data_IF_646865528201
#
_entry.id   IF_646865528201
#
_cell.length_a   1.000
_cell.length_b   1.000
_cell.length_c   1.000
_cell.angle_alpha   90.00
_cell.angle_beta   90.00
_cell.angle_gamma   90.00
#
_symmetry.space_group_name_H-M   'P 1'
#
loop_
_entity.id
_entity.type
_entity.pdbx_description
1 polymer ?
#
# COMPACT_ATOMS: atom_id res chain seq x y z
N UNK A 1 -13.74 -31.51 5.61
CA UNK A 1 -14.36 -30.02 5.15
C UNK A 1 -13.52 -29.84 4.24
N UNK A 2 -14.14 -29.18 2.87
CA UNK A 2 -13.38 -28.87 1.43
C UNK A 2 -12.89 -27.82 1.71
N UNK A 3 -10.99 -27.23 1.64
CA UNK A 3 -10.55 -26.55 1.48
C UNK A 3 -11.32 -25.55 -0.35
N UNK A 4 -11.64 -24.50 0.42
CA UNK A 4 -12.04 -23.62 -0.79
C UNK A 4 -10.58 -23.39 -1.76
N UNK A 5 -10.58 -23.11 -2.78
CA UNK A 5 -9.59 -23.52 -3.78
C UNK A 5 -9.41 -21.87 -3.94
N UNK A 6 -8.66 -20.88 -3.47
CA UNK A 6 -8.66 -19.34 -3.13
C UNK A 6 -8.42 -19.43 -4.85
N UNK A 7 -9.82 -19.42 -5.31
CA UNK A 7 -10.00 -18.55 -7.07
C UNK A 7 -9.44 -17.12 -6.83
N UNK A 8 -8.26 -16.68 -6.70
CA UNK A 8 -8.25 -15.48 -7.34
C UNK A 8 -8.74 -14.70 -8.63
N UNK A 9 -8.87 -13.20 -8.27
CA UNK A 9 -9.43 -12.46 -9.19
C UNK A 9 -9.15 -12.44 -10.74
N UNK A 10 -7.56 -12.85 -10.53
CA UNK A 10 -6.79 -12.60 -11.88
C UNK A 10 -6.18 -14.28 -12.54
N UNK A 11 -6.40 -14.08 -13.41
CA UNK A 11 -6.21 -15.10 -13.98
C UNK A 11 -5.04 -15.65 -13.85
N UNK A 12 -4.32 -16.99 -13.82
CA UNK A 12 -3.31 -17.13 -13.72
C UNK A 12 -2.43 -17.39 -14.91
N UNK A 13 -1.03 -17.02 -15.65
CA UNK A 13 -0.49 -16.88 -16.53
C UNK A 13 -0.25 -18.51 -17.44
N UNK A 14 -0.80 -19.22 -17.96
CA UNK A 14 -0.81 -20.00 -18.60
C UNK A 14 0.26 -20.54 -19.62
N UNK A 15 0.54 -18.91 -20.51
CA UNK A 15 1.18 -19.08 -21.80
C UNK A 15 2.73 -18.82 -21.17
N UNK A 16 2.79 -18.20 -19.79
CA UNK A 16 4.27 -18.22 -19.31
C UNK A 16 5.04 -19.18 -19.84
N UNK A 17 6.38 -19.31 -20.26
CA UNK A 17 7.31 -20.24 -20.48
C UNK A 17 8.55 -19.89 -19.49
N UNK A 18 8.88 -21.31 -19.17
CA UNK A 18 10.18 -21.66 -18.55
C UNK A 18 11.19 -20.97 -19.01
N UNK A 19 12.28 -20.54 -18.65
CA UNK A 19 13.64 -19.63 -18.64
C UNK A 19 14.33 -19.09 -17.77
N UNK A 20 14.91 -17.90 -18.25
CA UNK A 20 16.08 -17.30 -17.20
C UNK A 20 14.98 -16.00 -17.48
N UNK A 21 14.68 -14.97 -15.86
CA UNK A 21 13.91 -14.06 -16.02
C UNK A 21 14.30 -13.17 -14.54
N UNK A 22 14.11 -11.89 -14.92
CA UNK A 22 14.07 -10.85 -13.92
C UNK A 22 12.98 -10.48 -13.83
N UNK A 23 12.62 -10.02 -12.32
CA UNK A 23 11.24 -10.00 -11.64
C UNK A 23 11.46 -8.47 -10.81
N UNK A 24 10.66 -7.33 -11.07
CA UNK A 24 10.85 -6.13 -10.15
C UNK A 24 9.80 -5.56 -10.20
N UNK A 25 9.66 -4.57 -9.19
CA UNK A 25 8.55 -3.98 -8.82
C UNK A 25 7.87 -3.24 -9.81
N UNK A 26 6.95 -3.03 -9.97
CA UNK A 26 6.73 -2.53 -11.14
C UNK A 26 6.67 -0.87 -10.96
N UNK A 27 6.43 0.07 -9.99
CA UNK A 27 6.62 1.30 -9.58
C UNK A 27 8.02 2.11 -8.90
N UNK A 28 8.51 1.14 -7.97
CA UNK A 28 9.94 1.20 -7.96
C UNK A 28 10.95 1.08 -9.00
N UNK A 29 11.04 0.09 -9.49
CA UNK A 29 12.18 -0.86 -10.61
C UNK A 29 12.69 -1.24 -9.92
N UNK A 30 13.02 -1.93 -8.52
CA UNK A 30 13.57 -2.60 -7.58
C UNK A 30 13.62 -3.93 -8.32
N UNK A 31 14.67 -4.28 -8.48
CA UNK A 31 14.73 -5.76 -8.90
C UNK A 31 14.81 -6.79 -7.52
N UNK A 32 14.29 -7.91 -7.81
CA UNK A 32 13.80 -9.41 -6.46
C UNK A 32 15.68 -9.77 -6.56
N UNK A 33 16.57 -9.86 -5.40
CA UNK A 33 17.63 -10.71 -5.62
C UNK A 33 17.72 -11.28 -4.09
N UNK A 34 18.84 -11.90 -4.49
CA UNK A 34 20.19 -12.67 -3.41
C UNK A 34 20.68 -11.40 -3.05
N UNK A 35 20.55 -11.30 -1.70
CA UNK A 35 22.02 -10.14 -1.24
C UNK A 35 23.23 -10.63 -1.55
N UNK A 36 23.78 -9.52 -1.75
CA UNK A 36 25.24 -10.23 -2.00
C UNK A 36 26.28 -10.11 -0.66
N UNK A 37 25.65 -9.02 0.39
CA UNK A 37 26.40 -9.39 1.90
C UNK A 37 25.69 -10.73 2.78
N UNK A 38 24.52 -11.14 2.38
CA UNK A 38 23.39 -12.60 3.13
C UNK A 38 23.28 -13.54 1.69
N UNK A 39 23.93 -14.59 1.47
CA UNK A 39 23.31 -15.48 0.72
C UNK A 39 22.10 -16.04 1.34
N UNK A 40 21.85 -15.68 2.39
CA UNK A 40 20.09 -16.27 2.93
C UNK A 40 18.93 -15.12 2.44
N UNK A 41 19.44 -14.04 2.19
CA UNK A 41 18.48 -12.66 2.27
C UNK A 41 17.60 -12.88 1.07
N UNK A 42 16.47 -12.19 1.02
CA UNK A 42 16.10 -12.01 -0.19
C UNK A 42 15.60 -10.68 -0.29
N UNK A 43 16.51 -9.58 -1.10
CA UNK A 43 15.50 -8.14 -0.63
C UNK A 43 15.52 -7.52 -2.50
N UNK A 44 14.94 -6.36 -2.55
CA UNK A 44 15.11 -6.08 -3.67
C UNK A 44 16.23 -4.85 -3.75
N UNK A 45 16.70 -4.29 -4.85
CA UNK A 45 17.59 -3.96 -5.63
C UNK A 45 17.50 -2.53 -6.70
N UNK A 46 18.61 -1.97 -6.66
CA UNK A 46 18.81 -1.07 -7.91
C UNK A 46 19.14 -2.10 -9.28
N UNK A 47 18.31 -2.28 -10.61
CA UNK A 47 18.31 -3.30 -10.98
C UNK A 47 19.55 -3.40 -12.25
N UNK A 48 20.55 -4.46 -12.04
CA UNK A 48 21.53 -4.68 -12.99
C UNK A 48 21.72 -5.98 -13.49
N UNK A 49 22.67 -6.25 -14.20
CA UNK A 49 22.80 -7.32 -14.87
C UNK A 49 23.71 -8.69 -14.38
N UNK A 50 23.65 -8.60 -12.76
CA UNK A 50 24.45 -9.55 -12.62
C UNK A 50 23.68 -10.82 -11.98
N UNK A 51 24.42 -11.95 -11.97
CA UNK A 51 23.25 -13.55 -11.70
C UNK A 51 22.29 -13.35 -10.46
N UNK A 52 22.95 -12.61 -9.31
CA UNK A 52 21.89 -12.63 -8.03
C UNK A 52 20.37 -11.93 -8.00
N UNK A 53 20.60 -11.27 -9.63
CA UNK A 53 18.91 -10.63 -9.85
C UNK A 53 18.58 -11.52 -11.08
N UNK A 54 18.89 -12.94 -11.12
CA UNK A 54 18.04 -13.65 -12.74
C UNK A 54 17.72 -14.73 -11.82
N UNK A 55 16.53 -15.57 -12.38
CA UNK A 55 15.92 -16.41 -12.23
C UNK A 55 15.62 -17.31 -12.66
N UNK A 56 15.92 -18.87 -12.62
CA UNK A 56 15.59 -19.79 -13.41
C UNK A 56 13.92 -20.14 -12.99
N UNK A 57 12.89 -19.63 -13.65
CA UNK A 57 11.63 -20.03 -13.54
C UNK A 57 11.16 -21.40 -14.21
N UNK A 58 11.09 -22.30 -13.50
CA UNK A 58 11.34 -23.75 -13.54
C UNK A 58 9.28 -23.99 -13.08
N UNK A 59 8.67 -24.95 -14.55
CA UNK A 59 7.53 -25.38 -13.94
C UNK A 59 7.71 -26.44 -12.49
N UNK A 60 6.47 -26.07 -11.76
CA UNK A 60 6.35 -27.05 -10.61
C UNK A 60 4.92 -27.07 -10.59
N UNK A 61 4.13 -28.27 -10.88
CA UNK A 61 3.08 -28.45 -10.87
C UNK A 61 1.94 -27.03 -11.22
N UNK A 62 1.21 -26.40 -11.05
CA UNK A 62 0.40 -25.53 -11.84
C UNK A 62 0.57 -24.30 -11.72
N UNK A 63 2.03 -24.11 -10.68
CA UNK A 63 2.96 -22.60 -11.21
C UNK A 63 4.37 -22.83 -11.02
N UNK A 64 5.04 -22.28 -10.27
CA UNK A 64 6.88 -22.19 -10.69
C UNK A 64 7.36 -22.41 -10.03
N UNK A 65 8.94 -22.64 -9.62
CA UNK A 65 9.74 -22.39 -8.77
C UNK A 65 10.85 -21.64 -9.42
N UNK A 66 10.98 -20.36 -8.34
CA UNK A 66 12.02 -19.13 -9.06
C UNK A 66 13.52 -19.94 -8.47
N UNK A 67 14.52 -20.45 -9.08
CA UNK A 67 15.95 -20.54 -8.46
C UNK A 67 16.97 -19.46 -9.16
N UNK A 68 17.58 -18.98 -8.28
CA UNK A 68 18.62 -18.05 -8.35
C UNK A 68 19.58 -18.75 -9.28
N UNK A 69 20.14 -17.59 -10.17
CA UNK A 69 21.29 -17.95 -11.05
C UNK A 69 22.66 -18.15 -10.35
N UNK A 70 23.01 -16.99 -9.63
CA UNK A 70 24.30 -17.39 -8.78
C UNK A 70 24.42 -18.04 -7.36
N UNK A 71 23.48 -18.37 -7.22
CA UNK A 71 23.06 -19.35 -5.66
C UNK A 71 22.23 -20.02 -5.98
N UNK A 72 22.61 -21.36 -5.66
CA UNK A 72 21.82 -22.75 -5.62
C UNK A 72 20.63 -22.65 -4.66
N UNK A 73 19.80 -21.48 -4.73
CA UNK A 73 18.67 -21.38 -4.03
C UNK A 73 17.48 -20.99 -4.08
N UNK A 74 16.09 -21.06 -4.07
CA UNK A 74 15.06 -20.77 -4.47
C UNK A 74 14.28 -19.40 -3.59
N UNK A 75 13.80 -18.80 -4.10
CA UNK A 75 12.71 -17.78 -3.53
C UNK A 75 11.31 -19.08 -2.51
N UNK A 76 11.53 -18.05 -1.50
CA UNK A 76 10.77 -19.52 -1.21
C UNK A 76 10.00 -18.10 0.39
N UNK A 77 9.53 -18.89 0.94
CA UNK A 77 8.74 -18.12 2.37
C UNK A 77 9.05 -19.19 3.61
N UNK A 78 9.42 -18.48 4.93
CA UNK A 78 9.22 -19.16 5.92
C UNK A 78 8.39 -19.77 6.33
N UNK A 79 7.47 -18.95 6.33
CA UNK A 79 5.95 -19.76 7.08
C UNK A 79 4.23 -19.14 5.70
N UNK A 80 3.73 -19.64 6.27
CA UNK A 80 2.23 -18.80 5.34
C UNK A 80 1.57 -17.88 6.08
N UNK A 81 1.81 -17.32 7.39
CA UNK A 81 1.54 -16.16 8.09
C UNK A 81 1.12 -14.62 7.30
N UNK A 82 0.45 -13.87 7.77
CA UNK A 82 0.65 -12.77 6.83
C UNK A 82 1.84 -11.58 7.60
N UNK A 83 2.72 -11.21 6.39
CA UNK A 83 3.96 -10.21 6.57
C UNK A 83 5.01 -12.03 6.73
N UNK A 84 4.96 -12.95 6.63
CA UNK A 84 6.31 -13.22 6.45
C UNK A 84 7.16 -13.48 5.60
N UNK A 85 8.27 -13.31 6.15
CA UNK A 85 9.65 -13.12 4.83
C UNK A 85 9.42 -13.92 4.06
N UNK A 86 10.26 -13.34 2.72
CA UNK A 86 10.67 -14.40 1.86
C UNK A 86 11.75 -14.15 1.21
N UNK A 87 12.63 -15.54 1.76
CA UNK A 87 13.94 -15.57 1.97
C UNK A 87 14.37 -16.81 1.02
N UNK A 88 15.80 -17.02 0.93
CA UNK A 88 16.51 -17.59 0.49
C UNK A 88 16.73 -18.96 0.55
N UNK A 89 15.82 -19.93 0.36
CA UNK A 89 16.07 -21.57 0.72
C UNK A 89 16.20 -22.54 -0.07
N UNK A 90 17.21 -23.76 0.21
CA UNK A 90 17.28 -24.77 -0.29
C UNK A 90 16.24 -25.43 -0.80
N UNK A 91 14.99 -25.05 -0.47
CA UNK A 91 13.53 -25.67 -0.88
C UNK A 91 12.78 -25.04 -1.28
N UNK A 92 12.51 -25.12 -2.47
CA UNK A 92 11.51 -24.09 -3.34
C UNK A 92 9.91 -24.00 -2.48
N UNK A 93 9.92 -23.19 -3.17
CA UNK A 93 8.25 -22.51 -2.63
C UNK A 93 7.41 -22.53 -4.49
N UNK A 94 6.69 -22.93 -4.41
CA UNK A 94 5.32 -22.82 -5.75
C UNK A 94 4.69 -21.52 -5.58
N UNK A 95 4.83 -20.79 -6.99
CA UNK A 95 4.12 -19.56 -7.17
C UNK A 95 3.59 -19.31 -8.33
N UNK A 96 2.54 -18.93 -8.32
CA UNK A 96 1.67 -18.50 -9.56
C UNK A 96 1.40 -16.84 -9.80
N UNK A 97 1.94 -16.99 -11.30
CA UNK A 97 2.01 -15.49 -12.11
C UNK A 97 0.35 -15.26 -12.32
N UNK A 98 -0.08 -14.13 -11.73
CA UNK A 98 -1.32 -13.80 -12.19
C UNK A 98 -1.08 -12.51 -12.72
N UNK A 99 -2.05 -12.17 -13.90
CA UNK A 99 -1.89 -11.27 -14.76
C UNK A 99 -2.57 -10.12 -14.21
N UNK A 100 -1.95 -8.83 -14.36
CA UNK A 100 -2.55 -7.58 -13.90
C UNK A 100 -1.74 -6.41 -14.63
N UNK A 101 -2.79 -5.62 -15.48
CA UNK A 101 -3.00 -4.93 -16.48
C UNK A 101 -1.35 -4.31 -16.94
N UNK A 102 -1.06 -5.76 -17.96
CA UNK A 102 0.65 -6.37 -18.48
C UNK A 102 1.20 -5.94 -17.35
N UNK A 103 1.25 -6.50 -15.84
CA UNK A 103 2.49 -6.76 -14.94
C UNK A 103 1.45 -8.03 -14.66
N UNK A 104 2.47 -8.23 -13.70
CA UNK A 104 2.07 -9.71 -12.72
C UNK A 104 1.54 -9.51 -11.16
N UNK A 105 0.71 -10.15 -10.54
CA UNK A 105 0.99 -10.59 -9.35
C UNK A 105 1.61 -11.80 -8.63
N UNK A 106 2.13 -12.17 -7.86
CA UNK A 106 3.30 -13.59 -7.60
C UNK A 106 2.11 -14.14 -6.81
N UNK A 107 1.33 -14.69 -6.49
CA UNK A 107 1.03 -15.36 -5.56
C UNK A 107 1.41 -16.97 -5.43
N UNK A 108 1.71 -17.00 -3.92
CA UNK A 108 1.47 -18.21 -2.94
C UNK A 108 0.59 -19.58 -3.15
N UNK A 109 1.72 -20.52 -4.13
CA UNK A 109 -0.03 -21.30 -4.47
C UNK A 109 -0.25 -21.88 -3.24
N UNK A 110 -1.68 -21.98 -3.84
CA UNK A 110 -3.20 -22.73 -3.04
C UNK A 110 -3.12 -21.72 -1.65
N UNK A 111 -2.94 -20.67 -1.89
CA UNK A 111 -3.02 -19.26 -0.73
C UNK A 111 -3.43 -18.29 -1.25
N UNK A 112 -4.28 -17.43 -0.41
CA UNK A 112 -4.71 -15.65 -0.87
C UNK A 112 -3.55 -15.52 -0.16
N UNK A 113 -2.66 -15.12 -0.94
CA UNK A 113 -0.88 -14.41 0.10
C UNK A 113 0.13 -14.11 -1.47
N UNK A 114 0.33 -12.96 -1.66
CA UNK A 114 0.84 -12.34 -2.37
C UNK A 114 2.50 -11.80 -2.27
N UNK A 115 3.68 -11.94 -3.07
CA UNK A 115 4.74 -10.91 -3.20
C UNK A 115 4.38 -9.27 -2.65
N UNK A 116 5.21 -8.94 -1.79
CA UNK A 116 4.73 -7.53 -1.23
C UNK A 116 6.05 -7.21 -0.90
N UNK A 117 6.49 -5.93 -1.60
CA UNK A 117 7.67 -4.96 -1.45
C UNK A 117 7.27 -3.96 -0.15
N UNK A 118 7.96 -4.62 1.03
CA UNK A 118 7.49 -3.94 2.28
C UNK A 118 7.74 -2.04 2.09
N UNK A 119 6.28 -2.10 2.43
CA UNK A 119 5.95 -0.39 2.19
C UNK A 119 6.06 0.51 0.46
N UNK A 120 6.47 -0.60 -0.26
CA UNK A 120 6.65 -0.41 -1.39
C UNK A 120 7.58 0.91 -1.86
N UNK A 121 8.55 0.77 -0.62
CA UNK A 121 10.23 1.24 -0.76
C UNK A 121 10.89 0.74 -1.36
N UNK A 122 11.77 1.41 -2.52
CA UNK A 122 12.34 1.69 -3.66
C UNK A 122 14.11 1.48 -3.05
N UNK A 123 13.94 2.00 -1.52
CA UNK A 123 15.81 1.25 -1.44
C UNK A 123 16.30 0.23 -1.46
N UNK A 124 17.34 0.22 -1.55
CA UNK A 124 18.21 -0.87 -1.86
C UNK A 124 18.48 -1.68 -0.38
N UNK A 125 18.16 -2.87 -0.96
CA UNK A 125 18.29 -3.77 0.41
C UNK A 125 16.59 -3.92 1.17
N UNK A 126 15.45 -3.13 0.56
CA UNK A 126 14.38 -3.33 0.93
C UNK A 126 13.70 -5.07 1.15
N UNK A 127 13.04 -4.89 2.26
CA UNK A 127 12.50 -6.48 2.51
C UNK A 127 11.53 -6.68 1.57
N UNK A 128 11.10 -8.13 1.14
CA UNK A 128 9.64 -8.46 0.41
C UNK A 128 9.51 -9.65 1.27
N UNK A 129 7.57 -9.81 2.19
CA UNK A 129 6.97 -10.42 2.38
C UNK A 129 5.76 -10.97 1.70
N UNK A 130 5.09 -12.13 2.01
CA UNK A 130 3.96 -12.22 1.76
C UNK A 130 2.93 -11.54 2.38
N UNK A 131 1.75 -11.15 1.42
CA UNK A 131 0.49 -10.57 2.12
C UNK A 131 -0.80 -10.91 1.51
N UNK A 132 -1.60 -10.87 2.16
CA UNK A 132 -2.93 -11.02 1.45
C UNK A 132 -3.67 -10.17 0.23
N UNK A 133 -4.13 -11.06 -0.11
CA UNK A 133 -4.34 -9.91 -1.53
C UNK A 133 -6.26 -9.64 -1.20
N UNK A 134 -5.79 -8.18 -0.69
CA UNK A 134 -7.82 -8.12 -0.09
C UNK A 134 -7.98 -6.74 -1.16
N UNK A 135 -7.73 -6.60 -2.57
CA UNK A 135 -8.19 -6.31 -3.73
C UNK A 135 -8.13 -4.57 -3.88
N UNK A 136 -7.56 -4.12 -2.71
CA UNK A 136 -6.52 -2.74 -2.18
C UNK A 136 -5.98 -2.16 -3.44
N UNK A 137 -6.03 -1.07 -4.26
CA UNK A 137 -4.63 -0.24 -4.61
C UNK A 137 -3.50 -0.55 -4.42
N UNK A 138 -2.68 -1.69 -4.77
CA UNK A 138 -1.64 -2.08 -4.04
C UNK A 138 -0.29 -2.30 -5.16
N UNK A 139 0.28 -0.92 -5.50
CA UNK A 139 1.65 -0.80 -6.09
C UNK A 139 2.50 -1.60 -5.63
N UNK A 140 3.08 -2.01 -4.58
CA UNK A 140 3.76 -2.61 -4.24
C UNK A 140 4.10 -3.92 -4.29
N UNK A 141 2.68 -4.45 -4.84
CA UNK A 141 2.34 -6.22 -5.35
C UNK A 141 2.43 -6.52 -6.38
N UNK A 142 3.02 -5.59 -7.39
CA UNK A 142 2.53 -5.06 -8.88
C UNK A 142 3.91 -5.48 -8.94
N UNK A 143 4.55 -6.83 -10.07
CA UNK A 143 5.44 -7.09 -10.31
C UNK A 143 6.04 -7.25 -12.08
N UNK A 144 6.85 -6.64 -12.75
CA UNK A 144 7.01 -6.80 -14.09
C UNK A 144 8.46 -7.83 -13.72
N UNK A 145 7.89 -9.07 -14.63
CA UNK A 145 8.18 -9.86 -15.09
C UNK A 145 8.74 -9.90 -16.51
N UNK A 146 10.16 -10.05 -16.61
CA UNK A 146 10.76 -9.64 -18.17
C UNK A 146 11.50 -10.67 -18.45
N UNK A 147 11.56 -11.75 -19.42
CA UNK A 147 12.57 -12.74 -20.01
C UNK A 147 13.57 -12.54 -20.76
N UNK A 148 14.81 -12.51 -20.01
CA UNK A 148 16.15 -12.15 -20.26
C UNK A 148 16.86 -13.28 -20.90
N UNK A 149 16.77 -14.85 -20.79
CA UNK A 149 17.62 -15.86 -21.44
C UNK A 149 16.30 -16.86 -21.62
N UNK A 150 16.65 -18.70 -22.28
CA UNK A 150 16.55 -19.41 -22.39
C UNK A 150 16.99 -20.55 -21.25
N UNK A 151 17.40 -20.30 -20.49
CA UNK A 151 18.08 -20.92 -19.74
C UNK A 151 17.10 -21.45 -18.38
N UNK A 152 17.30 -22.54 -18.08
CA UNK A 152 16.67 -22.95 -16.82
C UNK A 152 16.72 -23.49 -15.45
N UNK A 153 18.25 -23.49 -15.53
CA UNK A 153 19.24 -24.17 -14.45
C UNK A 153 18.88 -25.56 -14.49
N UNK A 154 20.02 -26.01 -13.70
CA UNK A 154 20.42 -27.54 -13.77
C UNK A 154 19.30 -28.77 -12.73
N UNK A 155 18.19 -28.56 -12.66
CA UNK A 155 16.90 -28.49 -12.00
C UNK A 155 16.36 -29.68 -13.14
N UNK A 156 16.04 -29.77 -13.84
CA UNK A 156 15.04 -30.10 -14.79
C UNK A 156 14.72 -31.45 -15.57
N UNK A 157 16.07 -31.86 -15.54
CA UNK A 157 15.74 -33.57 -15.92
C UNK A 157 16.42 -34.18 -14.69
N UNK A 158 15.71 -35.07 -13.83
CA UNK A 158 15.41 -35.97 -12.36
C UNK A 158 14.29 -36.55 -12.26
N UNK A 159 13.59 -37.24 -13.54
CA UNK A 159 12.68 -38.58 -12.96
C UNK A 159 13.66 -39.81 -12.91
N UNK A 160 13.71 -40.08 -11.56
CA UNK A 160 14.34 -41.37 -11.71
C UNK A 160 15.33 -41.36 -10.67
N UNK A 161 15.84 -42.42 -9.88
CA UNK A 161 16.76 -43.04 -9.27
C UNK A 161 18.01 -42.55 -8.45
N UNK A 162 17.55 -42.73 -6.93
CA UNK A 162 18.59 -43.43 -6.32
C UNK A 162 18.63 -43.91 -5.09
N UNK A 163 18.18 -45.11 -4.23
CA UNK A 163 18.15 -45.14 -2.55
C UNK A 163 19.80 -45.89 -2.63
N UNK A 164 20.24 -45.40 -1.63
CA UNK A 164 21.03 -46.26 -0.16
C UNK A 164 22.27 -45.82 -0.55
N UNK A 165 22.81 -46.13 1.15
CA UNK A 165 24.41 -46.61 1.15
C UNK A 165 25.65 -45.07 1.42
N UNK A 166 25.78 -45.02 2.68
CA UNK A 166 26.52 -45.48 3.96
C UNK A 166 27.60 -44.40 4.29
N UNK A 167 27.60 -44.83 5.84
CA UNK A 167 28.74 -44.54 6.59
C UNK A 167 30.18 -45.04 6.06
N UNK A 168 31.13 -44.34 6.88
CA UNK A 168 31.90 -44.09 8.02
C UNK A 168 33.17 -43.39 8.54
N UNK A 169 33.32 -42.64 9.05
CA UNK A 169 34.98 -42.18 9.42
C UNK A 169 36.26 -42.96 9.39
N UNK A 170 37.43 -42.35 9.47
CA UNK A 170 38.47 -42.48 10.21
C UNK A 170 39.40 -40.81 10.57
N UNK A 171 39.86 -41.25 11.60
CA UNK A 171 40.38 -39.86 12.63
C UNK A 171 41.80 -39.56 12.20
N UNK A 172 42.52 -38.62 12.27
CA UNK A 172 43.83 -37.81 12.87
C UNK A 172 45.47 -38.52 12.55
N UNK A 173 46.28 -37.67 12.10
CA UNK A 173 47.21 -37.33 12.44
C UNK A 173 48.52 -36.31 12.07
N UNK A 174 48.59 -35.13 12.12
CA UNK A 174 49.78 -35.17 12.18
C UNK A 174 49.86 -32.98 13.01
N UNK A 175 50.45 -32.86 14.61
CA UNK A 175 50.61 -32.34 14.62
C UNK A 175 52.07 -31.73 15.04
N UNK A 176 52.23 -30.33 14.62
CA UNK A 176 53.04 -29.35 15.19
C UNK A 176 54.02 -28.32 14.48
N UNK A 177 53.36 -27.30 14.50
CA UNK A 177 53.57 -25.73 13.97
C UNK A 177 52.76 -24.55 14.68
N UNK A 178 52.31 -24.44 15.98
CA UNK A 178 51.34 -23.83 16.43
C UNK A 178 52.24 -23.07 17.48
N UNK A 179 52.80 -22.29 17.55
CA UNK A 179 53.51 -21.80 18.65
C UNK A 179 53.58 -20.04 18.63
N UNK A 180 53.17 -19.75 17.41
CA UNK A 180 53.28 -17.87 17.19
C UNK A 180 52.34 -17.17 16.97
N UNK A 181 51.32 -17.77 16.13
CA UNK A 181 50.18 -17.49 15.87
C UNK A 181 49.14 -17.05 16.59
N UNK A 182 49.41 -17.77 18.03
CA UNK A 182 48.27 -17.55 18.99
C UNK A 182 47.91 -16.40 19.57
N UNK A 183 49.05 -15.31 19.83
CA UNK A 183 48.85 -13.32 20.41
C UNK A 183 48.51 -12.92 19.63
N UNK A 184 48.13 -12.52 17.99
CA UNK A 184 47.33 -12.10 17.04
C UNK A 184 46.32 -12.32 17.08
N UNK A 185 45.75 -13.62 16.95
CA UNK A 185 44.33 -14.42 17.31
C UNK A 185 43.75 -14.38 18.10
N UNK A 186 44.21 -13.87 19.28
CA UNK A 186 43.09 -13.52 20.73
C UNK A 186 43.40 -11.86 20.95
N UNK A 187 43.60 -11.59 20.40
CA UNK A 187 43.13 -10.16 20.75
C UNK A 187 42.58 -9.55 19.26
N UNK A 188 42.60 -10.03 18.18
CA UNK A 188 41.65 -9.71 17.31
C UNK A 188 40.25 -10.58 17.67
N UNK A 189 39.98 -11.51 18.11
CA UNK A 189 39.08 -12.24 18.21
C UNK A 189 38.17 -11.27 19.47
N UNK A 190 39.18 -10.72 20.29
CA UNK A 190 38.35 -9.72 21.63
C UNK A 190 37.99 -8.43 21.05
N UNK A 191 38.38 -8.36 19.85
CA UNK A 191 37.91 -6.50 19.12
C UNK A 191 36.68 -7.14 18.07
N UNK A 192 36.78 -8.37 17.29
CA UNK A 192 35.87 -8.79 17.03
C UNK A 192 34.81 -8.97 17.75
N UNK A 193 34.59 -9.26 18.79
CA UNK A 193 33.79 -9.87 19.72
C UNK A 193 33.01 -8.62 20.33
N UNK A 194 33.82 -7.78 20.31
CA UNK A 194 33.45 -6.11 20.62
C UNK A 194 33.08 -5.56 19.41
N UNK A 195 32.94 -5.27 18.52
CA UNK A 195 32.89 -4.98 17.44
C UNK A 195 30.96 -5.68 17.25
N UNK A 196 30.78 -7.14 17.00
CA UNK A 196 30.28 -7.48 16.83
C UNK A 196 28.44 -7.49 17.75
N UNK A 197 28.90 -7.04 19.17
CA UNK A 197 28.06 -6.49 20.22
C UNK A 197 27.31 -4.91 19.82
N UNK A 198 28.49 -4.34 19.54
CA UNK A 198 28.21 -3.15 19.65
C UNK A 198 27.38 -2.78 18.32
N UNK A 199 27.55 -3.88 16.90
CA UNK A 199 26.70 -3.61 15.63
C UNK A 199 25.50 -4.61 16.11
N UNK A 200 25.44 -5.28 16.53
CA UNK A 200 23.79 -5.79 17.94
C UNK A 200 23.07 -4.89 18.23
N UNK A 201 23.63 -3.88 18.98
CA UNK A 201 23.03 -2.92 19.54
C UNK A 201 23.08 -1.83 18.56
N UNK A 202 23.03 -1.41 17.61
CA UNK A 202 22.87 -0.75 16.59
C UNK A 202 21.54 -1.40 15.89
N UNK A 203 22.05 -2.46 15.10
CA UNK A 203 20.86 -3.36 14.80
C UNK A 203 19.46 -3.04 15.32
N UNK A 204 19.41 -3.35 16.60
CA UNK A 204 18.55 -2.96 18.08
C UNK A 204 17.79 -1.61 17.54
N UNK A 205 18.92 -0.45 17.99
CA UNK A 205 18.61 0.82 17.60
C UNK A 205 17.72 0.98 16.88
N UNK A 206 18.50 0.59 15.28
CA UNK A 206 17.40 0.56 14.65
C UNK A 206 16.48 -0.32 13.91
N UNK A 207 16.10 -0.84 15.03
CA UNK A 207 14.87 -1.69 14.81
C UNK A 207 13.59 -1.21 15.69
N UNK A 208 13.86 -0.46 16.44
CA UNK A 208 12.93 0.55 17.16
C UNK A 208 12.82 2.27 17.12
N UNK A 209 13.44 2.24 16.62
CA UNK A 209 13.44 3.38 15.53
C UNK A 209 12.70 3.47 14.25
N UNK A 210 12.76 2.36 13.55
CA UNK A 210 11.97 1.63 12.64
C UNK A 210 10.57 1.41 13.04
N UNK A 211 10.33 1.00 14.20
CA UNK A 211 9.14 0.94 14.81
C UNK A 211 8.35 2.48 14.70
N UNK A 212 9.24 3.07 15.53
CA UNK A 212 8.66 4.52 15.78
C UNK A 212 8.32 5.25 14.25
N UNK A 213 8.78 5.45 13.77
CA UNK A 213 8.81 5.71 12.23
C UNK A 213 7.62 5.42 11.87
N UNK A 214 7.48 3.96 11.61
CA UNK A 214 6.04 2.92 11.12
C UNK A 214 4.76 3.74 12.34
N UNK A 215 4.60 4.23 13.12
CA UNK A 215 3.92 5.08 14.28
C UNK A 215 3.37 6.14 13.89
N UNK A 216 4.56 7.22 13.68
CA UNK A 216 4.64 8.15 12.98
C UNK A 216 3.88 8.37 11.65
N UNK A 217 4.10 7.59 10.92
CA UNK A 217 3.42 7.42 9.17
C UNK A 217 1.97 7.03 9.62
N UNK A 218 1.77 6.28 10.49
CA UNK A 218 0.16 5.46 11.07
C UNK A 218 -0.05 6.73 10.93
N UNK A 219 0.35 8.18 12.10
CA UNK A 219 -0.43 8.42 12.58
C UNK A 219 -0.48 9.97 11.80
N UNK A 220 0.51 10.17 10.75
CA UNK A 220 0.54 11.09 9.46
C UNK A 220 -0.75 10.52 8.93
N UNK A 221 -0.99 9.35 8.24
CA UNK A 221 -2.08 9.41 7.70
C UNK A 221 -3.54 9.57 8.14
N UNK A 222 -3.66 8.73 9.57
CA UNK A 222 -4.80 9.14 10.44
C UNK A 222 -5.04 10.94 9.93
N UNK A 223 -4.43 11.71 10.43
CA UNK A 223 -4.09 13.30 10.50
C UNK A 223 -4.66 13.61 9.02
N UNK A 224 -3.89 13.13 8.19
CA UNK A 224 -4.62 12.75 6.76
C UNK A 224 -5.75 12.97 6.17
N UNK A 225 -6.20 11.77 6.66
CA UNK A 225 -7.29 11.63 6.41
C UNK A 225 -8.57 12.34 7.47
N UNK A 226 -8.41 12.99 8.60
CA UNK A 226 -9.07 13.87 9.12
C UNK A 226 -9.05 15.07 8.73
N UNK A 227 -8.07 15.62 8.02
CA UNK A 227 -7.71 16.84 7.05
C UNK A 227 -9.06 17.26 6.24
N UNK A 228 -8.62 15.93 5.76
CA UNK A 228 -9.64 15.91 3.95
C UNK A 228 -11.21 15.73 4.76
N UNK A 229 -11.56 15.20 5.89
CA UNK A 229 -12.95 14.96 6.32
C UNK A 229 -13.17 16.30 6.68
N UNK A 230 -12.69 17.17 7.32
CA UNK A 230 -12.89 18.53 7.63
C UNK A 230 -12.93 19.75 6.41
N UNK A 231 -11.73 19.27 5.50
CA UNK A 231 -12.03 20.31 4.51
C UNK A 231 -13.32 19.71 3.64
N UNK A 232 -13.80 18.78 3.54
CA UNK A 232 -15.35 18.79 3.22
C UNK A 232 -16.58 19.02 3.60
N UNK A 233 -16.54 18.86 5.14
CA UNK A 233 -17.48 19.29 6.26
C UNK A 233 -17.27 21.24 6.02
N UNK A 234 -16.25 21.26 6.05
CA UNK A 234 -16.26 22.73 5.64
C UNK A 234 -16.07 23.68 4.43
N UNK A 235 -16.64 22.61 3.45
CA UNK A 235 -16.85 23.07 1.68
C UNK A 235 -18.38 23.08 2.24
N UNK A 236 -18.99 21.58 2.35
CA UNK A 236 -20.48 22.19 3.57
C UNK A 236 -20.90 22.86 3.47
N UNK A 237 -20.83 23.22 4.85
CA UNK A 237 -20.74 24.31 5.53
C UNK A 237 -21.01 26.41 5.27
N UNK A 238 -19.75 25.90 4.29
CA UNK A 238 -19.65 27.35 3.70
C UNK A 238 -20.93 27.46 2.66
N UNK A 239 -21.23 26.12 2.05
CA UNK A 239 -22.91 26.25 0.80
C UNK A 239 -23.75 26.54 1.41
N UNK A 240 -24.21 25.94 2.54
CA UNK A 240 -25.04 26.07 3.87
C UNK A 240 -25.22 27.77 4.39
N UNK A 241 -24.30 28.50 4.26
CA UNK A 241 -23.90 29.65 4.96
C UNK A 241 -24.42 30.90 3.75
N UNK A 242 -24.30 30.88 2.77
CA UNK A 242 -24.23 31.27 1.78
C UNK A 242 -25.76 31.10 1.41
N UNK A 243 -26.26 30.01 1.20
CA UNK A 243 -28.03 29.47 1.19
C UNK A 243 -28.49 30.48 2.13
N UNK A 244 -28.27 30.20 3.24
CA UNK A 244 -28.47 31.34 4.68
C UNK A 244 -28.29 32.69 4.23
N UNK A 245 -27.32 33.28 3.92
CA UNK A 245 -27.39 34.29 3.37
C UNK A 245 -28.17 35.28 2.79
N UNK A 246 -28.55 34.37 1.37
CA UNK A 246 -29.72 33.97 0.01
C UNK A 246 -30.85 34.52 0.90
N UNK A 247 -31.25 33.55 1.32
CA UNK A 247 -32.33 33.31 2.70
C UNK A 247 -33.09 34.85 3.22
N UNK A 248 -31.68 35.24 3.94
CA UNK A 248 -31.91 36.09 4.48
C UNK A 248 -31.74 37.74 3.84
N UNK A 249 -31.32 37.96 2.42
CA UNK A 249 -31.63 38.70 1.72
C UNK A 249 -33.23 38.69 0.80
N UNK A 250 -33.68 37.50 0.80
CA UNK A 250 -34.87 37.30 0.32
C UNK A 250 -36.30 37.85 1.39
N UNK A 251 -35.60 37.57 2.47
CA UNK A 251 -36.69 38.01 3.62
C UNK A 251 -36.35 39.74 3.92
N UNK A 252 -35.37 40.10 4.07
CA UNK A 252 -35.46 41.56 4.14
C UNK A 252 -36.11 42.30 2.70
N UNK A 253 -35.88 41.59 1.03
CA UNK A 253 -36.47 42.38 0.37
C UNK A 253 -37.94 42.30 0.84
N UNK A 254 -38.94 41.15 1.13
CA UNK A 254 -40.26 40.55 1.11
C UNK A 254 -40.43 41.47 2.26
N UNK A 255 -40.00 41.86 3.54
CA UNK A 255 -40.36 42.56 4.54
C UNK A 255 -40.35 44.29 4.17
N UNK A 256 -39.63 44.52 3.25
CA UNK A 256 -39.40 45.93 2.81
C UNK A 256 -40.63 46.10 2.18
N UNK A 257 -41.05 44.98 0.82
CA UNK A 257 -42.18 45.25 0.22
C UNK A 257 -43.42 45.32 0.79
N UNK A 258 -43.79 44.66 2.10
CA UNK A 258 -44.41 44.20 3.57
C UNK A 258 -44.69 45.82 3.32
N UNK A 259 -43.59 46.11 4.60
CA UNK A 259 -43.79 47.83 5.06
C UNK A 259 -44.42 48.59 4.09
N UNK A 260 -44.00 48.78 2.83
CA UNK A 260 -44.22 49.81 1.31
C UNK A 260 -45.79 49.20 1.00
N UNK A 261 -46.63 48.25 0.87
CA UNK A 261 -47.64 48.02 0.76
C UNK A 261 -48.90 48.25 2.15
N UNK A 262 -47.88 48.37 3.51
CA UNK A 262 -48.93 48.87 4.41
C UNK A 262 -48.64 50.04 4.65
N UNK A 263 -48.17 50.86 3.96
CA UNK A 263 -47.94 52.46 3.90
C UNK A 263 -48.79 52.47 2.77
N UNK A 264 -48.88 52.28 1.70
CA UNK A 264 -50.13 51.99 0.40
C UNK A 264 -51.55 52.17 0.99
N UNK A 265 -51.73 50.93 1.73
CA UNK A 265 -53.10 50.76 2.26
C UNK A 265 -53.26 51.82 3.12
N UNK A 266 -52.42 52.31 4.50
CA UNK A 266 -53.11 53.31 5.06
C UNK A 266 -53.09 54.95 4.38
N UNK A 267 -52.41 55.05 3.63
CA UNK A 267 -52.63 55.87 2.70
C UNK A 267 -53.79 55.59 1.98
N UNK A 268 -54.19 54.80 1.56
CA UNK A 268 -55.63 54.40 0.71
C UNK A 268 -56.83 54.58 1.78
N UNK A 269 -56.55 54.43 3.21
CA UNK A 269 -57.61 54.53 4.46
C UNK A 269 -57.54 55.83 4.42
N UNK A 270 -56.76 56.68 4.75
CA UNK A 270 -56.72 58.32 4.95
C UNK A 270 -57.77 58.85 4.08
N UNK A 271 -57.76 58.36 2.36
CA UNK A 271 -58.41 58.80 1.39
C UNK A 271 -60.00 58.53 1.90
N UNK A 272 -60.00 57.25 1.94
CA UNK A 272 -61.50 57.02 2.43
C UNK A 272 -62.34 57.81 3.32
N UNK A 273 -61.58 57.69 4.38
CA UNK A 273 -61.92 58.37 5.62
C UNK A 273 -62.17 60.16 5.28
N UNK A 274 -60.81 60.66 4.44
CA UNK A 274 -62.01 62.22 3.93
C UNK A 274 -63.01 62.03 2.62
N UNK A 275 -63.06 61.18 2.33
CA UNK A 275 -64.21 60.47 0.89
C UNK A 275 -65.68 60.28 1.79
N UNK A 276 -65.78 59.58 3.15
CA UNK A 276 -66.47 60.10 4.28
C UNK A 276 -67.04 61.09 5.13
N UNK A 277 -65.53 61.86 5.17
CA UNK A 277 -66.33 63.24 5.76
C UNK A 277 -66.85 64.14 5.04
N UNK A 278 -66.18 64.43 3.28
CA UNK A 278 -66.79 65.00 2.64
C UNK A 278 -68.48 64.65 2.39
N UNK A 279 -68.55 63.62 1.99
CA UNK A 279 -70.19 62.99 2.07
C UNK A 279 -71.36 63.43 2.87
N UNK A 280 -70.54 63.11 4.43
CA UNK A 280 -70.68 63.84 5.48
C UNK A 280 -71.24 64.98 5.37
N UNK A 281 -70.43 65.67 5.84
CA UNK A 281 -70.70 67.41 4.99
C UNK A 281 -72.01 68.08 3.92
N UNK A 282 -71.59 67.19 2.63
CA UNK A 282 -72.82 67.25 1.89
C UNK A 282 -73.94 66.64 2.30
N UNK A 283 -74.38 65.37 3.18
CA UNK A 283 -75.62 65.14 3.31
C UNK A 283 -76.46 66.00 4.88
N UNK A 284 -74.98 66.56 5.43
CA UNK A 284 -76.26 67.69 5.98
C UNK A 284 -75.87 69.36 6.15
N UNK A 285 -76.35 69.13 4.49
CA UNK A 285 -76.37 70.69 4.25
C UNK A 285 -77.86 70.83 4.14
N UNK A 286 -78.42 72.03 5.44
CA UNK A 286 -79.80 72.18 5.96
C UNK A 286 -80.08 72.83 4.68
N UNK A 287 -81.01 72.54 3.74
CA UNK A 287 -81.53 72.94 2.46
C UNK A 287 -82.48 74.05 2.76
N UNK A 288 -81.65 75.56 2.67
CA UNK A 288 -82.54 76.45 2.67
C UNK A 288 -83.62 77.03 2.08
N UNK A 289 -84.68 76.41 2.44
CA UNK A 289 -85.86 77.34 2.47
C UNK A 289 -86.13 78.64 2.47
N UNK A 290 -85.47 79.55 1.88
CA UNK A 290 -85.98 80.97 1.32
C UNK A 290 -87.65 80.94 1.66
N UNK A 291 -88.36 81.72 3.22
CA UNK A 291 -89.10 82.88 2.35
C UNK A 291 -89.72 83.35 3.58
N UNK A 292 -89.86 84.76 3.18
CA UNK A 292 -90.22 85.93 3.45
C UNK A 292 -89.40 86.63 5.22
#
# INVERSE_FOLDING_TARGET
MGQEISHSQYPPDENLQPGTYRISNAVTGTAIQVSDDDSTKIVTWEQHNRENQQWFLQRSGHGYQLQNRRHNTYLAVSNTDNHALVYASRYPTTWLFLKFNGNYIVQLADMNRVLDLHWGSGHNGNEIHIWNLDGGNMPHRIWRVERIGDGIGEGATSTQQAQLVGESDVKAECTNKYQAETQEEITGNSELSRLTGELSRARQELSDLHSLLYQRDETIRQLQQDLKSKEEALSHACKTNEESAQLRQQHTLLESKFQQQQTETAGLQAKMDRVEYLMSQMMNKPGGSDNN
#
